data_IF_087629889179
#
_entry.id   IF_087629889179
#
_cell.length_a   1.000
_cell.length_b   1.000
_cell.length_c   1.000
_cell.angle_alpha   90.00
_cell.angle_beta   90.00
_cell.angle_gamma   90.00
#
_symmetry.space_group_name_H-M   'P 1'
#
loop_
_entity.id
_entity.type
_entity.pdbx_description
1 polymer ?
#
# COMPACT_ATOMS: atom_id res chain seq x y z
N UNK A 1 -8.30 3.25 -5.23
CA UNK A 1 -9.21 2.23 -3.88
C UNK A 1 -9.21 1.23 -4.85
N UNK A 2 -9.19 0.04 -3.71
CA UNK A 2 -9.56 -1.10 -4.90
C UNK A 2 -10.36 -1.82 -3.60
N UNK A 3 -11.39 -2.29 -4.15
CA UNK A 3 -13.32 -2.24 -3.14
C UNK A 3 -13.76 -3.35 -4.04
N UNK A 4 -13.84 -4.78 -3.25
CA UNK A 4 -15.26 -5.47 -4.05
C UNK A 4 -16.00 -5.86 -3.14
N UNK A 5 -17.09 -5.14 -2.69
CA UNK A 5 -17.94 -5.54 -1.84
C UNK A 5 -19.51 -6.55 -2.92
N UNK A 6 -20.04 -6.90 -1.72
CA UNK A 6 -21.38 -7.70 -2.19
C UNK A 6 -22.32 -8.25 -0.48
N UNK A 7 -23.56 -7.40 -0.51
CA UNK A 7 -23.74 -7.02 0.32
C UNK A 7 -23.15 -7.33 1.89
N UNK A 8 -22.92 -7.83 3.04
CA UNK A 8 -22.48 -7.23 3.49
C UNK A 8 -20.66 -8.18 3.87
N UNK A 9 -20.00 -8.32 3.03
CA UNK A 9 -19.33 -9.08 2.72
C UNK A 9 -18.38 -7.93 1.63
N UNK A 10 -16.88 -7.73 2.09
CA UNK A 10 -16.00 -7.09 1.39
C UNK A 10 -14.72 -7.55 1.24
N UNK A 11 -13.94 -7.34 0.27
CA UNK A 11 -12.26 -8.15 -0.09
C UNK A 11 -12.24 -6.47 -0.37
N UNK A 12 -10.72 -6.85 0.46
CA UNK A 12 -9.73 -5.30 0.56
C UNK A 12 -8.69 -6.29 -0.22
N UNK A 13 -8.11 -5.88 -1.14
CA UNK A 13 -7.05 -5.83 -2.00
C UNK A 13 -6.18 -4.85 -3.31
N UNK A 14 -4.95 -5.32 -3.26
CA UNK A 14 -3.90 -4.50 -4.20
C UNK A 14 -4.40 -4.66 -5.42
N UNK A 15 -5.15 -5.98 -5.83
CA UNK A 15 -5.63 -6.33 -7.34
C UNK A 15 -6.55 -5.47 -7.96
N UNK A 16 -6.30 -5.53 -9.45
CA UNK A 16 -7.17 -5.37 -10.62
C UNK A 16 -8.16 -6.27 -10.97
N UNK A 17 -9.19 -6.31 -11.63
CA UNK A 17 -10.21 -7.17 -12.39
C UNK A 17 -9.77 -7.54 -13.78
N UNK A 18 -8.17 -7.87 -13.34
CA UNK A 18 -7.76 -8.83 -14.95
C UNK A 18 -7.09 -9.61 -14.59
N UNK A 19 -7.02 -10.60 -16.09
CA UNK A 19 -6.62 -11.85 -16.02
C UNK A 19 -5.22 -12.27 -15.95
N UNK A 20 -3.83 -11.30 -15.30
CA UNK A 20 -2.84 -11.52 -14.49
C UNK A 20 -3.46 -11.60 -13.00
N UNK A 21 -4.11 -10.52 -12.79
CA UNK A 21 -4.45 -10.85 -11.17
C UNK A 21 -5.16 -11.92 -10.97
N UNK A 22 -5.78 -12.53 -11.23
CA UNK A 22 -6.74 -14.11 -11.54
C UNK A 22 -5.61 -15.41 -11.95
N UNK A 23 -4.42 -15.15 -11.91
CA UNK A 23 -3.72 -16.40 -12.84
C UNK A 23 -2.30 -16.20 -12.22
N UNK A 24 -1.30 -15.10 -12.43
CA UNK A 24 0.01 -15.19 -12.28
C UNK A 24 0.30 -13.64 -12.03
N UNK A 25 -0.30 -12.82 -11.28
CA UNK A 25 0.06 -11.86 -10.55
C UNK A 25 0.03 -11.72 -8.86
N UNK A 26 1.15 -12.04 -8.02
CA UNK A 26 0.99 -12.25 -6.90
C UNK A 26 0.95 -10.97 -6.31
N UNK A 27 -0.48 -11.08 -5.46
CA UNK A 27 -1.27 -9.79 -4.52
C UNK A 27 -2.09 -10.63 -3.53
N UNK A 28 -2.58 -9.51 -2.24
CA UNK A 28 -3.32 -9.89 -1.26
C UNK A 28 -4.58 -10.23 -1.24
N UNK A 29 -5.56 -10.47 -0.64
CA UNK A 29 -6.72 -11.04 -0.68
C UNK A 29 -7.27 -10.66 0.61
N UNK A 30 -8.17 -10.28 1.37
CA UNK A 30 -8.89 -10.66 2.75
C UNK A 30 -10.27 -10.32 2.90
N UNK A 31 -10.97 -10.87 2.86
CA UNK A 31 -12.52 -10.81 2.81
C UNK A 31 -13.10 -10.66 4.80
N UNK A 32 -13.84 -9.81 4.44
CA UNK A 32 -14.42 -9.16 5.89
C UNK A 32 -15.97 -9.30 5.23
N UNK A 33 -16.31 -9.89 6.70
CA UNK A 33 -17.87 -10.61 6.45
C UNK A 33 -18.51 -9.56 7.49
N UNK A 34 -18.53 -8.07 7.27
CA UNK A 34 -19.34 -7.46 8.18
C UNK A 34 -20.10 -6.15 7.75
N UNK A 35 -21.13 -6.11 8.18
CA UNK A 35 -22.39 -4.95 7.57
C UNK A 35 -21.31 -3.10 7.50
N UNK A 36 -21.16 -3.61 8.89
CA UNK A 36 -20.58 -1.80 9.52
C UNK A 36 -19.28 -2.03 8.18
N UNK A 37 -18.40 -2.81 8.28
CA UNK A 37 -17.11 -2.43 7.34
C UNK A 37 -17.65 -2.28 5.82
N UNK A 38 -18.63 -3.00 5.17
CA UNK A 38 -19.00 -2.52 4.08
C UNK A 38 -19.69 -1.30 3.30
N UNK A 39 -20.32 -0.96 4.64
CA UNK A 39 -21.21 -0.15 4.60
C UNK A 39 -20.31 1.24 4.57
N UNK A 40 -19.26 1.37 5.42
CA UNK A 40 -18.24 2.45 5.45
C UNK A 40 -17.50 2.83 4.01
N UNK A 41 -17.34 1.59 3.35
CA UNK A 41 -16.33 1.56 2.27
C UNK A 41 -17.52 1.85 1.11
N UNK A 42 -18.84 1.21 1.13
CA UNK A 42 -20.19 1.95 0.11
C UNK A 42 -19.85 3.70 0.18
N UNK A 43 -20.22 4.04 1.33
CA UNK A 43 -20.38 5.25 1.68
C UNK A 43 -19.34 5.98 1.28
N UNK A 44 -18.00 5.74 1.44
CA UNK A 44 -16.54 6.53 0.52
C UNK A 44 -16.87 6.22 -0.93
N UNK A 45 -17.42 5.12 -1.36
CA UNK A 45 -17.21 5.25 -2.61
C UNK A 45 -18.07 5.85 -3.10
N UNK A 46 -19.22 6.20 -2.66
CA UNK A 46 -20.33 7.36 -2.93
C UNK A 46 -20.04 8.53 -2.95
N UNK A 47 -18.91 8.79 -2.05
CA UNK A 47 -19.04 10.37 -1.93
C UNK A 47 -17.86 10.07 -3.25
N UNK A 48 -16.89 9.31 -3.00
CA UNK A 48 -15.74 9.60 -4.37
C UNK A 48 -16.50 9.69 -5.75
N UNK A 49 -17.69 8.43 -5.96
CA UNK A 49 -18.41 9.10 -7.06
C UNK A 49 -19.61 10.21 -7.35
N UNK A 50 -19.55 10.55 -6.23
CA UNK A 50 -19.98 12.30 -6.38
C UNK A 50 -19.31 13.44 -6.51
N UNK A 51 -17.93 13.24 -6.87
CA UNK A 51 -16.95 13.80 -6.71
C UNK A 51 -16.20 13.81 -7.89
N UNK A 52 -16.97 12.68 -8.86
CA UNK A 52 -15.82 12.35 -10.01
C UNK A 52 -16.34 12.38 -11.35
N UNK A 53 -15.91 13.08 -12.67
CA UNK A 53 -16.53 12.59 -13.96
C UNK A 53 -17.12 11.58 -14.61
N UNK A 54 -18.21 11.18 -14.93
CA UNK A 54 -18.96 10.37 -15.37
C UNK A 54 -18.23 10.15 -16.79
N UNK A 55 -17.80 8.86 -17.21
CA UNK A 55 -17.53 8.57 -18.71
C UNK A 55 -18.20 7.87 -19.32
N UNK A 56 -19.01 8.45 -20.16
CA UNK A 56 -19.82 7.63 -21.31
C UNK A 56 -19.63 7.29 -22.42
N UNK A 57 -19.82 6.54 -23.82
CA UNK A 57 -19.57 6.36 -24.91
C UNK A 57 -20.06 7.17 -25.33
N UNK A 58 -19.26 7.96 -26.80
CA UNK A 58 -19.08 8.89 -27.72
C UNK A 58 -19.00 8.38 -28.51
N UNK A 59 -19.10 9.20 -29.75
CA UNK A 59 -18.77 9.04 -31.35
C UNK A 59 -17.45 10.08 -31.49
N UNK A 60 -16.60 10.46 -30.00
CA UNK A 60 -15.11 11.33 -30.67
C UNK A 60 -14.67 10.15 -30.52
N UNK A 61 -13.26 10.82 -31.44
CA UNK A 61 -11.91 9.78 -31.58
C UNK A 61 -11.64 8.76 -30.34
N UNK A 62 -11.77 9.71 -29.11
CA UNK A 62 -11.34 8.70 -28.12
C UNK A 62 -12.65 7.76 -27.56
N UNK A 63 -13.38 7.61 -28.47
CA UNK A 63 -14.66 6.47 -27.87
C UNK A 63 -15.51 6.66 -26.91
N UNK A 64 -15.52 7.88 -25.87
CA UNK A 64 -15.46 8.13 -24.93
C UNK A 64 -15.87 9.71 -24.61
N UNK A 65 -16.50 10.51 -23.74
CA UNK A 65 -16.34 11.73 -23.27
C UNK A 65 -16.50 11.86 -21.74
N UNK A 66 -16.12 12.77 -21.07
CA UNK A 66 -16.18 12.89 -19.52
C UNK A 66 -16.86 14.04 -19.25
N UNK A 67 -18.00 13.47 -18.47
CA UNK A 67 -19.34 14.95 -17.89
C UNK A 67 -19.00 15.25 -16.68
N UNK A 68 -19.11 16.18 -16.24
CA UNK A 68 -19.25 16.70 -14.93
C UNK A 68 -21.01 16.84 -14.78
N UNK A 69 -21.69 15.35 -13.72
CA UNK A 69 -22.67 15.23 -13.47
C UNK A 69 -23.50 16.70 -13.03
N UNK A 70 -24.38 17.04 -13.32
CA UNK A 70 -24.74 18.12 -12.57
C UNK A 70 -25.68 18.45 -11.34
N UNK A 71 -25.59 16.73 -10.77
CA UNK A 71 -26.34 16.32 -9.78
C UNK A 71 -24.83 15.71 -8.78
N UNK A 72 -23.54 16.27 -8.78
CA UNK A 72 -22.53 16.00 -8.60
C UNK A 72 -22.16 17.14 -7.22
N UNK A 73 -21.72 16.67 -6.06
CA UNK A 73 -21.58 17.18 -4.68
C UNK A 73 -21.07 18.27 -4.59
N UNK A 74 -20.12 18.83 -5.50
CA UNK A 74 -19.15 20.26 -5.93
C UNK A 74 -19.06 20.20 -7.35
N UNK A 75 -18.66 22.01 -7.84
CA UNK A 75 -18.34 22.33 -8.76
C UNK A 75 -17.30 21.14 -9.45
N UNK A 76 -17.34 21.47 -10.53
CA UNK A 76 -16.49 21.35 -11.57
C UNK A 76 -14.99 21.53 -10.69
N UNK A 77 -13.89 20.16 -10.97
CA UNK A 77 -12.75 20.96 -10.12
C UNK A 77 -12.25 21.71 -11.61
N UNK A 78 -12.42 21.55 -12.81
CA UNK A 78 -11.77 22.27 -13.41
C UNK A 78 -12.16 23.94 -13.60
N UNK A 79 -13.33 24.44 -13.45
CA UNK A 79 -14.03 25.29 -13.34
C UNK A 79 -13.77 25.92 -11.82
N UNK A 80 -14.07 25.41 -10.71
CA UNK A 80 -14.11 26.24 -9.18
C UNK A 80 -12.97 24.91 -8.58
N UNK A 81 -11.78 24.84 -8.62
CA UNK A 81 -10.77 24.00 -7.94
C UNK A 81 -10.72 24.36 -6.25
N UNK A 82 -11.11 25.85 -5.97
CA UNK A 82 -11.11 26.02 -4.65
C UNK A 82 -12.48 25.62 -3.87
N UNK A 83 -13.48 25.82 -4.53
CA UNK A 83 -14.69 25.10 -4.04
C UNK A 83 -15.22 23.78 -4.39
N UNK A 84 -14.27 23.09 -5.12
CA UNK A 84 -14.37 21.80 -5.12
C UNK A 84 -13.71 20.92 -3.92
N UNK A 85 -12.56 21.91 -3.81
CA UNK A 85 -11.90 20.94 -2.65
C UNK A 85 -12.67 21.37 -0.69
N UNK A 86 -13.06 22.71 -1.21
CA UNK A 86 -13.84 22.83 -0.05
C UNK A 86 -14.97 21.78 0.27
N UNK A 87 -16.22 21.87 -0.73
CA UNK A 87 -16.96 20.77 -0.41
C UNK A 87 -16.77 19.43 -0.72
N UNK A 88 -15.74 18.93 -1.39
CA UNK A 88 -15.30 17.57 -1.18
C UNK A 88 -14.42 17.06 0.47
N UNK A 89 -13.87 18.22 0.93
CA UNK A 89 -13.55 18.32 1.92
C UNK A 89 -15.08 18.43 3.40
N UNK A 90 -15.79 19.02 2.95
CA UNK A 90 -16.88 18.98 3.92
C UNK A 90 -17.39 17.46 3.80
N UNK A 91 -17.72 16.90 2.16
CA UNK A 91 -18.57 15.56 2.18
C UNK A 91 -17.35 14.32 2.79
N UNK A 92 -15.83 14.71 2.93
CA UNK A 92 -15.44 13.50 3.22
C UNK A 92 -14.82 13.53 4.61
N UNK A 93 -14.78 14.49 5.37
CA UNK A 93 -14.10 14.39 6.74
C UNK A 93 -14.35 14.03 7.60
N UNK A 94 -16.04 14.33 7.55
CA UNK A 94 -16.86 13.48 8.44
C UNK A 94 -16.63 11.88 7.79
N UNK A 95 -16.68 11.38 6.92
CA UNK A 95 -16.83 9.63 6.68
C UNK A 95 -14.73 9.10 7.14
N UNK A 96 -14.27 10.22 6.64
CA UNK A 96 -12.69 9.46 7.28
C UNK A 96 -12.25 9.68 8.66
N UNK A 97 -13.21 10.48 9.56
CA UNK A 97 -13.15 11.48 10.89
C UNK A 97 -13.32 9.77 11.72
N UNK A 98 -12.13 9.38 12.73
CA UNK A 98 -12.40 8.71 13.69
C UNK A 98 -13.62 8.68 14.12
N UNK A 99 -14.05 10.22 15.06
CA UNK A 99 -15.33 10.34 15.57
C UNK A 99 -16.70 10.23 14.88
N UNK A 100 -16.55 9.46 14.07
CA UNK A 100 -17.95 9.66 13.02
C UNK A 100 -18.08 8.30 12.45
N UNK A 101 -16.89 7.97 11.96
CA UNK A 101 -17.19 6.34 11.62
C UNK A 101 -17.57 5.72 12.65
N UNK A 102 -18.87 4.61 11.68
CA UNK A 102 -19.25 3.42 12.61
C UNK A 102 -18.96 2.47 14.06
N UNK A 103 -18.76 3.45 14.61
CA UNK A 103 -18.64 2.46 16.29
C UNK A 103 -19.42 1.03 16.34
N UNK A 104 -19.08 0.25 15.88
CA UNK A 104 -19.08 -1.53 16.09
C UNK A 104 -21.07 -1.47 16.31
N UNK A 105 -21.41 -0.90 15.41
CA UNK A 105 -23.09 -0.55 15.50
C UNK A 105 -23.61 -1.80 15.92
N UNK A 106 -23.30 -2.71 14.96
CA UNK A 106 -23.88 -4.23 15.31
C UNK A 106 -22.88 -5.29 16.11
N UNK A 107 -22.08 -4.86 16.55
CA UNK A 107 -21.23 -5.95 16.91
C UNK A 107 -21.26 -6.40 18.68
N UNK A 108 -22.54 -7.14 18.68
CA UNK A 108 -23.04 -7.72 20.27
C UNK A 108 -22.40 -8.26 21.17
N UNK A 109 -20.77 -8.41 20.14
CA UNK A 109 -19.89 -9.15 21.47
C UNK A 109 -19.68 -7.80 22.94
N UNK A 110 -19.82 -8.71 23.94
CA UNK A 110 -19.06 -8.06 25.24
C UNK A 110 -17.25 -7.75 24.49
N UNK A 111 -17.33 -6.20 25.12
CA UNK A 111 -16.46 -5.50 25.13
C UNK A 111 -15.05 -6.26 25.61
N UNK A 112 -14.73 -6.92 26.73
CA UNK A 112 -14.12 -8.02 27.52
C UNK A 112 -13.77 -9.10 26.88
N UNK A 113 -14.76 -9.48 25.19
CA UNK A 113 -14.48 -10.60 24.50
C UNK A 113 -14.28 -10.20 23.24
N UNK A 114 -13.75 -8.80 23.11
CA UNK A 114 -13.60 -8.39 21.81
C UNK A 114 -11.75 -8.72 21.84
N UNK A 115 -11.79 -9.35 20.58
CA UNK A 115 -10.10 -9.99 20.61
C UNK A 115 -9.52 -9.29 19.51
N UNK A 116 -10.14 -8.76 18.60
CA UNK A 116 -9.85 -7.53 17.16
C UNK A 116 -10.75 -6.56 16.80
N UNK A 117 -9.50 -5.63 16.02
CA UNK A 117 -10.06 -4.41 16.03
C UNK A 117 -9.99 -3.90 14.75
N UNK A 118 -10.68 -3.42 14.00
CA UNK A 118 -10.27 -3.12 12.74
C UNK A 118 -10.31 -1.25 12.45
N UNK A 119 -9.00 -0.76 12.31
CA UNK A 119 -9.42 0.76 11.55
C UNK A 119 -9.35 0.38 10.53
N UNK A 120 -10.22 1.17 9.78
CA UNK A 120 -10.35 1.46 8.23
C UNK A 120 -10.08 2.99 8.13
N UNK A 121 -8.64 2.83 7.13
CA UNK A 121 -8.09 4.11 6.77
C UNK A 121 -8.27 4.18 5.24
N UNK A 122 -8.18 5.71 5.49
CA UNK A 122 -8.07 6.73 4.31
C UNK A 122 -6.49 7.34 3.53
N UNK A 123 -6.66 7.53 2.15
CA UNK A 123 -5.55 9.00 2.41
C UNK A 123 -6.00 9.28 0.99
N UNK A 124 -6.78 10.56 1.24
CA UNK A 124 -7.26 11.20 -0.16
C UNK A 124 -6.53 13.26 0.25
N UNK A 125 -5.28 13.04 0.47
CA UNK A 125 -5.09 14.44 0.61
C UNK A 125 -5.32 15.72 -0.84
N UNK A 126 -5.37 14.81 -1.71
CA UNK A 126 -5.85 15.93 -2.89
C UNK A 126 -6.86 16.31 -3.05
N UNK A 127 -8.35 15.80 -1.85
CA UNK A 127 -9.56 16.25 -1.57
C UNK A 127 -9.59 16.65 -0.57
N UNK A 128 -8.85 16.68 0.31
CA UNK A 128 -8.60 17.31 1.90
C UNK A 128 -8.45 18.70 2.14
N UNK A 129 -8.85 19.91 2.52
CA UNK A 129 -7.60 21.00 2.93
C UNK A 129 -8.63 21.52 4.08
N UNK A 130 -7.86 21.46 5.60
CA UNK A 130 -6.76 20.58 5.78
C UNK A 130 -6.78 19.14 5.79
N UNK A 131 -5.31 18.62 5.35
CA UNK A 131 -5.58 17.34 5.36
C UNK A 131 -5.88 16.37 6.52
N UNK A 132 -6.87 15.47 6.26
CA UNK A 132 -7.73 14.84 7.43
C UNK A 132 -7.59 13.09 7.50
N UNK A 133 -6.80 12.93 6.42
CA UNK A 133 -6.75 11.88 5.59
C UNK A 133 -5.76 10.44 7.27
N UNK A 134 -6.30 9.10 7.06
CA UNK A 134 -5.60 8.69 8.57
C UNK A 134 -4.93 7.50 8.53
N UNK A 135 -4.50 7.43 6.81
CA UNK A 135 -3.45 5.54 6.75
C UNK A 135 -2.11 6.02 7.19
N UNK A 136 -1.32 7.28 6.50
CA UNK A 136 -0.10 8.19 6.82
C UNK A 136 -0.18 7.91 8.24
N UNK A 137 -0.83 9.22 9.12
CA UNK A 137 -0.82 9.14 10.62
C UNK A 137 -0.61 7.97 11.06
N UNK A 138 -1.37 6.84 11.13
CA UNK A 138 -1.62 5.66 11.65
C UNK A 138 -0.11 4.53 11.52
N UNK A 139 0.15 4.69 10.03
CA UNK A 139 1.70 4.19 10.07
C UNK A 139 2.66 4.90 10.22
N UNK A 140 2.70 6.15 10.77
CA UNK A 140 3.57 6.61 11.28
C UNK A 140 3.42 6.49 12.53
N UNK A 141 2.46 6.41 13.29
CA UNK A 141 2.50 6.16 14.89
C UNK A 141 2.43 4.80 15.04
N UNK A 142 2.48 3.87 14.32
CA UNK A 142 2.31 2.37 14.57
C UNK A 142 4.53 2.18 14.59
N UNK A 143 5.06 2.50 13.75
CA UNK A 143 6.61 2.56 13.47
C UNK A 143 6.84 3.63 14.76
N UNK A 144 6.61 4.57 14.84
CA UNK A 144 7.81 5.38 15.62
C UNK A 144 7.18 4.65 17.33
N UNK A 145 6.30 4.13 17.50
CA UNK A 145 5.70 3.33 19.12
C UNK A 145 6.67 1.77 18.67
N UNK A 146 6.64 1.25 17.61
CA UNK A 146 8.24 0.16 17.61
C UNK A 146 9.29 0.70 17.71
N UNK A 147 9.62 2.39 17.90
CA UNK A 147 11.14 2.96 18.46
C UNK A 147 11.52 3.17 19.74
N UNK A 148 10.57 2.59 20.42
CA UNK A 148 10.62 2.30 21.69
C UNK A 148 10.86 1.14 22.22
N UNK A 149 12.12 1.31 23.30
CA UNK A 149 12.57 -0.28 23.93
C UNK A 149 12.03 -0.91 24.48
N UNK A 150 10.22 -0.97 24.72
CA UNK A 150 9.93 -1.86 25.44
C UNK A 150 9.52 -2.78 23.75
N UNK A 151 9.30 -2.03 22.99
CA UNK A 151 9.41 -3.16 21.71
C UNK A 151 10.46 -3.83 20.72
N UNK A 152 11.80 -4.04 21.96
CA UNK A 152 12.92 -4.65 21.37
C UNK A 152 13.01 -6.23 20.46
N UNK A 153 11.99 -6.86 21.09
CA UNK A 153 11.31 -8.33 21.06
C UNK A 153 10.27 -8.33 20.00
N UNK A 154 10.20 -7.37 19.24
CA UNK A 154 9.06 -7.35 18.62
C UNK A 154 9.83 -7.73 16.97
N UNK A 155 8.89 -7.78 15.53
CA UNK A 155 9.58 -7.60 14.47
C UNK A 155 8.54 -7.35 13.32
N UNK A 156 8.96 -6.56 12.37
CA UNK A 156 7.83 -6.33 11.12
C UNK A 156 8.36 -7.08 9.79
N UNK A 157 7.35 -7.31 9.10
CA UNK A 157 7.50 -7.54 7.22
C UNK A 157 6.85 -6.32 6.63
N UNK A 158 7.76 -5.39 6.05
CA UNK A 158 6.70 -4.59 4.86
C UNK A 158 7.27 -5.00 3.45
N UNK A 159 6.03 -5.10 2.67
CA UNK A 159 6.13 -5.53 1.18
C UNK A 159 5.51 -4.40 0.51
N UNK A 160 5.94 -3.67 -0.70
CA UNK A 160 5.51 -3.19 -1.97
C UNK A 160 6.19 -3.82 -3.13
N UNK A 161 5.13 -4.03 -3.83
CA UNK A 161 5.16 -4.27 -5.52
C UNK A 161 6.20 -4.00 -6.52
N UNK A 162 6.67 -2.52 -5.95
CA UNK A 162 7.39 -1.89 -6.17
C UNK A 162 8.50 -1.29 -5.48
N UNK A 163 9.62 -1.33 -4.93
CA UNK A 163 10.19 -0.84 -3.84
C UNK A 163 10.59 0.37 -3.91
N UNK A 164 9.53 1.36 -3.87
CA UNK A 164 9.74 2.78 -3.69
C UNK A 164 8.62 3.36 -2.68
N UNK A 165 9.22 2.86 -1.25
CA UNK A 165 8.56 3.39 0.01
C UNK A 165 8.86 5.26 -0.10
N UNK A 166 7.61 6.39 0.66
CA UNK A 166 8.41 7.44 0.86
C UNK A 166 9.51 7.40 2.13
N UNK A 167 10.74 8.30 1.42
CA UNK A 167 11.34 8.59 2.49
C UNK A 167 11.20 8.75 3.98
N UNK A 168 10.55 8.84 4.21
CA UNK A 168 9.46 9.29 5.70
C UNK A 168 9.51 7.75 6.07
N UNK A 169 8.77 6.87 5.37
CA UNK A 169 8.47 5.90 5.97
C UNK A 169 9.73 4.94 6.17
N UNK A 170 10.52 5.10 5.25
CA UNK A 170 11.96 4.26 5.19
C UNK A 170 12.64 4.56 6.64
N UNK A 171 12.69 5.69 6.63
CA UNK A 171 13.73 6.28 7.90
C UNK A 171 12.69 5.79 9.05
N UNK A 172 11.41 5.59 8.96
CA UNK A 172 10.96 5.11 9.95
C UNK A 172 10.71 3.93 10.86
N UNK A 173 10.93 3.06 9.97
CA UNK A 173 11.71 1.35 9.01
C UNK A 173 12.84 1.14 9.96
N UNK A 174 13.60 2.05 9.42
CA UNK A 174 15.03 1.63 9.83
C UNK A 174 15.00 2.30 11.24
N UNK A 175 14.33 3.15 12.25
CA UNK A 175 14.50 3.63 13.03
C UNK A 175 14.05 2.77 14.65
N UNK A 176 13.34 1.54 13.70
CA UNK A 176 12.49 1.28 15.14
C UNK A 176 13.68 -0.27 15.96
N UNK A 177 13.17 -0.40 17.34
CA UNK A 177 13.91 -0.91 17.95
C UNK A 177 13.80 -2.48 18.18
N UNK A 178 13.09 -3.21 16.40
CA UNK A 178 12.47 -4.19 16.34
C UNK A 178 13.63 -5.52 15.66
N UNK A 179 13.31 -6.84 15.86
CA UNK A 179 14.59 -7.64 15.23
C UNK A 179 13.56 -8.44 14.39
N UNK A 180 14.64 -9.34 13.45
CA UNK A 180 14.16 -9.93 12.66
C UNK A 180 12.74 -9.22 10.96
N UNK A 181 13.74 -8.14 10.98
CA UNK A 181 12.85 -6.98 10.08
C UNK A 181 12.50 -7.51 8.59
N UNK A 182 11.93 -7.44 7.99
CA UNK A 182 12.17 -7.95 6.60
C UNK A 182 11.09 -6.97 5.92
N UNK A 183 11.95 -6.60 4.53
CA UNK A 183 11.16 -5.74 3.57
C UNK A 183 11.04 -6.94 2.34
N UNK A 184 9.80 -7.15 2.04
CA UNK A 184 9.95 -8.08 0.30
C UNK A 184 9.27 -7.03 -0.61
N UNK A 185 10.11 -7.12 -1.79
CA UNK A 185 9.57 -6.36 -3.33
C UNK A 185 9.88 -7.25 -4.60
N UNK A 186 9.36 -7.58 -5.68
CA UNK A 186 9.45 -7.63 -6.50
C UNK A 186 11.21 -7.73 -7.18
N UNK A 187 11.80 -8.94 -7.39
CA UNK A 187 12.92 -8.98 -8.23
C UNK A 187 12.72 -8.38 -9.30
N UNK A 188 13.62 -7.89 -10.20
CA UNK A 188 13.21 -6.85 -11.86
C UNK A 188 12.71 -8.32 -12.50
N UNK A 189 12.90 -9.43 -12.50
CA UNK A 189 12.31 -10.40 -13.29
C UNK A 189 11.04 -10.31 -12.97
N UNK A 190 10.55 -10.13 -11.86
CA UNK A 190 8.92 -10.31 -11.17
C UNK A 190 8.49 -8.98 -11.52
N UNK A 191 9.27 -8.05 -11.84
CA UNK A 191 8.24 -6.63 -12.16
C UNK A 191 7.79 -6.76 -13.16
N UNK A 192 5.97 -6.05 -13.23
CA UNK A 192 5.45 -6.22 -14.37
C UNK A 192 5.85 -5.15 -15.67
N UNK A 193 6.98 -4.08 -15.59
CA UNK A 193 7.38 -3.59 -16.33
C UNK A 193 8.98 -4.25 -17.28
N UNK A 194 9.25 -5.37 -16.31
CA UNK A 194 10.42 -6.18 -17.13
C UNK A 194 10.37 -5.91 -18.68
N UNK A 195 11.33 -5.33 -19.48
CA UNK A 195 11.35 -5.33 -20.50
C UNK A 195 10.29 -4.73 -21.44
N UNK A 196 9.80 -3.81 -20.76
CA UNK A 196 8.34 -3.30 -21.45
C UNK A 196 9.36 -2.18 -22.32
N UNK A 197 8.14 -1.49 -23.11
CA UNK A 197 8.92 -0.88 -24.18
C UNK A 197 8.78 0.71 -23.78
N UNK A 198 9.71 1.45 -24.35
CA UNK A 198 9.85 2.79 -24.22
C UNK A 198 10.63 3.41 -22.68
N UNK A 199 10.15 4.34 -22.16
CA UNK A 199 10.78 4.71 -20.64
C UNK A 199 10.15 3.96 -19.30
N UNK A 200 9.17 2.89 -20.06
CA UNK A 200 8.37 2.08 -18.68
C UNK A 200 9.07 1.28 -18.50
N UNK A 201 10.58 1.11 -19.19
CA UNK A 201 11.23 -0.13 -19.38
C UNK A 201 12.39 0.23 -18.10
N UNK A 202 12.74 1.44 -18.18
CA UNK A 202 13.49 1.94 -16.70
C UNK A 202 13.19 2.05 -15.56
N UNK A 203 11.76 1.81 -15.29
CA UNK A 203 11.08 1.24 -13.92
C UNK A 203 12.11 0.63 -12.85
N UNK A 204 11.67 -1.08 -13.61
CA UNK A 204 12.78 -2.13 -12.31
C UNK A 204 14.12 -1.96 -11.99
N UNK A 205 15.02 -0.83 -13.29
CA UNK A 205 16.07 -0.43 -12.59
C UNK A 205 16.35 0.84 -11.43
N UNK A 206 15.23 1.47 -11.95
CA UNK A 206 15.02 2.65 -11.02
C UNK A 206 15.05 2.08 -9.18
N UNK A 207 13.67 0.98 -9.55
CA UNK A 207 13.03 0.37 -8.13
C UNK A 207 14.65 -0.74 -7.71
N UNK A 208 15.36 -0.96 -8.07
CA UNK A 208 16.78 -1.60 -8.13
C UNK A 208 17.28 -0.76 -7.28
N UNK A 209 17.92 0.79 -7.92
CA UNK A 209 18.48 1.60 -7.24
C UNK A 209 18.25 2.21 -5.97
N UNK A 210 16.62 2.35 -5.41
CA UNK A 210 16.23 2.14 -4.38
C UNK A 210 16.07 1.14 -3.31
N UNK A 211 16.10 -0.34 -3.86
CA UNK A 211 16.44 -1.33 -2.74
C UNK A 211 17.70 -1.42 -2.33
N UNK A 212 18.66 -0.86 -3.18
CA UNK A 212 20.62 -0.63 -2.52
C UNK A 212 20.49 0.28 -2.01
N UNK A 213 19.69 1.26 -2.11
CA UNK A 213 20.01 2.87 -1.69
C UNK A 213 19.51 1.82 0.43
N UNK A 214 18.56 1.49 -0.02
CA UNK A 214 18.03 0.37 1.75
C UNK A 214 19.16 -0.07 2.12
N UNK A 215 19.53 -1.01 1.45
CA UNK A 215 20.33 -2.02 1.80
C UNK A 215 21.78 -1.45 1.82
N UNK A 216 21.76 -0.47 1.82
CA UNK A 216 23.58 0.65 2.12
C UNK A 216 23.00 1.29 3.05
N UNK A 217 21.90 1.54 3.46
CA UNK A 217 21.35 2.80 4.89
C UNK A 217 21.12 1.70 6.18
N UNK A 218 20.72 0.51 5.75
CA UNK A 218 20.93 -0.88 6.68
C UNK A 218 21.99 -1.06 7.18
N UNK A 219 23.05 -1.28 6.24
CA UNK A 219 24.77 -1.41 6.42
C UNK A 219 25.19 -0.21 7.20
N UNK A 220 25.03 1.31 6.77
CA UNK A 220 25.72 1.98 7.66
C UNK A 220 25.23 2.25 9.19
N UNK A 221 23.71 1.89 9.22
CA UNK A 221 23.49 1.65 10.71
C UNK A 221 23.71 0.39 11.49
N UNK A 222 24.29 -0.61 11.01
CA UNK A 222 25.10 -1.67 11.54
C UNK A 222 23.58 -2.39 11.78
N UNK A 223 22.20 -2.27 10.99
CA UNK A 223 21.25 -3.18 11.20
C UNK A 223 21.15 -3.92 9.79
N UNK A 224 21.81 -4.84 9.70
CA UNK A 224 22.04 -6.28 8.99
C UNK A 224 21.59 -7.28 9.71
N UNK A 225 22.32 -7.23 11.27
CA UNK A 225 21.66 -8.71 11.89
C UNK A 225 19.89 -8.39 12.51
N UNK A 226 19.14 -7.54 11.94
CA UNK A 226 18.00 -6.89 12.66
C UNK A 226 17.35 -6.61 11.07
N UNK A 227 17.37 -6.47 10.26
CA UNK A 227 16.37 -6.02 9.01
C UNK A 227 17.64 -6.77 7.77
N UNK A 228 16.32 -7.07 6.92
CA UNK A 228 16.72 -7.64 5.61
C UNK A 228 15.79 -7.27 4.63
N UNK A 229 16.52 -7.23 3.47
CA UNK A 229 15.73 -7.12 1.76
C UNK A 229 15.54 -8.13 1.11
N UNK A 230 14.17 -8.33 0.85
CA UNK A 230 14.40 -10.11 0.03
C UNK A 230 13.31 -9.81 -1.13
N UNK A 231 13.93 -10.62 -2.42
CA UNK A 231 13.38 -9.99 -3.95
C UNK A 231 12.49 -11.36 -4.09
N UNK A 232 10.97 -11.22 -4.31
CA UNK A 232 10.38 -12.18 -4.71
C UNK A 232 10.65 -12.51 -6.07
N UNK A 233 10.83 -14.13 -6.37
CA UNK A 233 11.11 -14.08 -8.05
C UNK A 233 10.31 -15.95 -8.13
N UNK A 234 9.77 -16.22 -9.18
CA UNK A 234 8.78 -17.00 -9.44
C UNK A 234 9.08 -16.94 -11.40
N UNK A 235 10.13 -17.84 -11.78
CA UNK A 235 10.19 -17.55 -13.06
C UNK A 235 10.74 -16.41 -13.31
N UNK A 236 10.39 -15.90 -14.87
CA UNK A 236 11.09 -14.62 -15.38
C UNK A 236 9.43 -14.05 -16.13
N UNK A 237 9.32 -12.74 -16.14
CA UNK A 237 8.01 -12.34 -17.09
C UNK A 237 8.26 -12.61 -18.15
N UNK A 238 7.75 -13.23 -19.43
CA UNK A 238 7.51 -13.05 -20.37
C UNK A 238 7.75 -14.94 -20.65
N UNK A 239 7.94 -15.86 -19.30
CA UNK A 239 8.23 -17.36 -19.72
C UNK A 239 7.49 -18.02 -19.18
N UNK A 240 7.02 -19.35 -19.62
CA UNK A 240 5.51 -20.15 -19.10
C UNK A 240 6.18 -20.49 -17.70
N UNK A 241 4.96 -20.17 -16.87
CA UNK A 241 4.82 -20.42 -15.70
C UNK A 241 5.49 -19.24 -14.69
N UNK A 242 6.03 -18.30 -15.31
CA UNK A 242 6.17 -16.85 -14.18
C UNK A 242 4.81 -16.35 -13.97
N UNK A 243 5.40 -15.56 -12.89
CA UNK A 243 4.70 -15.00 -12.11
C UNK A 243 5.07 -13.38 -11.64
N UNK A 244 4.34 -12.18 -11.67
CA UNK A 244 3.99 -11.08 -11.36
C UNK A 244 4.37 -11.30 -9.86
N UNK A 245 5.10 -10.00 -9.25
CA UNK A 245 4.64 -9.55 -7.81
C UNK A 245 4.33 -8.31 -7.51
N UNK A 246 3.25 -8.00 -6.65
CA UNK A 246 2.25 -7.02 -6.24
C UNK A 246 1.92 -6.50 -5.10
N UNK A 247 2.22 -7.62 -4.53
CA UNK A 247 1.37 -7.29 -2.52
C UNK A 247 1.94 -6.46 -2.04
N UNK A 248 1.36 -5.52 -1.66
CA UNK A 248 1.34 -4.58 -0.38
C UNK A 248 1.49 -4.83 1.05
N UNK A 249 1.79 -3.96 2.26
CA UNK A 249 1.07 -4.29 3.31
C UNK A 249 2.67 -4.23 4.63
N UNK A 250 2.12 -4.10 5.89
CA UNK A 250 2.88 -4.27 6.89
C UNK A 250 2.07 -5.23 7.69
N UNK A 251 3.54 -6.55 8.23
CA UNK A 251 2.84 -7.24 9.63
C UNK A 251 3.73 -6.65 10.58
N UNK A 252 3.23 -6.74 11.97
CA UNK A 252 4.12 -6.66 12.81
C UNK A 252 3.64 -7.90 14.21
N UNK A 253 4.77 -8.34 14.49
CA UNK A 253 4.77 -9.15 15.76
C UNK A 253 5.13 -8.89 16.86
N UNK A 254 4.21 -8.96 17.99
CA UNK A 254 4.55 -7.86 19.23
C UNK A 254 5.53 -8.92 20.40
N UNK A 255 5.77 -8.33 20.91
CA UNK A 255 6.64 -9.27 21.71
C UNK A 255 5.92 -10.19 22.13
N UNK A 256 6.88 -11.45 22.59
CA UNK A 256 5.53 -12.33 23.42
C UNK A 256 4.63 -13.18 22.59
N UNK A 257 4.48 -12.43 21.21
CA UNK A 257 3.65 -12.98 19.93
C UNK A 257 4.73 -13.71 19.20
N UNK A 258 3.83 -14.98 18.77
CA UNK A 258 4.58 -15.67 17.69
C UNK A 258 4.28 -15.50 16.26
N UNK A 259 3.11 -14.52 15.87
CA UNK A 259 2.94 -15.09 14.32
C UNK A 259 2.17 -13.44 14.84
N UNK A 260 2.29 -12.83 13.57
CA UNK A 260 1.82 -11.19 13.44
C UNK A 260 0.35 -10.93 14.59
N UNK A 261 0.32 -9.68 15.46
CA UNK A 261 -1.00 -9.36 16.08
C UNK A 261 -1.50 -7.97 15.44
N UNK A 262 -0.37 -7.68 14.40
CA UNK A 262 -1.02 -6.60 13.54
C UNK A 262 -0.31 -6.92 12.25
N UNK A 263 -1.81 -6.63 10.82
CA UNK A 263 -1.91 -6.41 9.76
C UNK A 263 -2.34 -5.13 9.24
N UNK A 264 -2.01 -4.77 7.81
CA UNK A 264 -2.44 -3.47 7.12
C UNK A 264 -2.73 -3.88 5.87
N UNK A 265 -3.78 -3.76 5.01
CA UNK A 265 -4.03 -4.51 3.94
C UNK A 265 -4.90 -3.31 2.91
N UNK A 266 -4.71 -2.77 2.15
CA UNK A 266 -5.54 -2.27 1.02
C UNK A 266 -4.61 -1.91 -0.10
N UNK A 267 -5.27 -0.84 -0.99
CA UNK A 267 -4.79 -0.49 -2.19
C UNK A 267 -3.33 0.33 -2.12
N UNK A 268 -3.07 1.43 -0.70
CA UNK A 268 -1.66 2.30 -0.96
C UNK A 268 -0.70 1.30 -1.17
N UNK A 269 0.48 1.72 -2.38
CA UNK A 269 1.83 1.19 -2.11
C UNK A 269 2.90 2.40 -1.41
N UNK A 270 2.33 2.64 -0.58
CA UNK A 270 3.13 3.56 0.35
C UNK A 270 4.47 4.71 0.08
N UNK A 271 3.99 4.79 -1.08
CA UNK A 271 4.86 6.16 -1.89
C UNK A 271 4.55 6.72 -1.91
N UNK A 272 5.42 8.44 -2.31
CA UNK A 272 5.22 9.82 -2.22
C UNK A 272 3.94 10.02 -2.82
N UNK A 273 3.57 9.06 -4.35
CA UNK A 273 2.21 9.45 -5.19
C UNK A 273 1.01 8.82 -4.19
N UNK A 274 1.11 7.65 -3.55
CA UNK A 274 0.53 7.73 -2.53
C UNK A 274 -0.15 8.72 -1.71
N UNK A 275 0.87 9.38 -1.14
CA UNK A 275 0.29 10.25 0.01
C UNK A 275 0.80 11.75 -1.06
N UNK A 276 0.57 11.57 -1.84
CA UNK A 276 0.42 13.39 -3.02
C UNK A 276 -0.64 13.07 -4.36
N UNK A 277 -1.11 12.39 -4.47
CA UNK A 277 -1.54 12.26 -5.75
C UNK A 277 -2.56 11.11 -5.94
N UNK A 278 -2.82 10.22 -5.03
CA UNK A 278 -3.54 8.64 -5.45
C UNK A 278 -4.83 8.73 -3.81
N UNK A 279 -5.62 8.27 -4.48
CA UNK A 279 -6.76 8.26 -3.49
C UNK A 279 -6.89 6.53 -2.93
N UNK A 280 -6.17 6.94 -1.74
CA UNK A 280 -5.90 4.98 -0.98
C UNK A 280 -7.02 4.82 0.01
N UNK A 281 -7.50 3.13 0.19
CA UNK A 281 -8.43 3.24 1.48
C UNK A 281 -7.41 1.49 1.63
N UNK A 282 -7.53 1.57 3.46
CA UNK A 282 -7.02 0.19 3.75
C UNK A 282 -7.24 -0.38 5.19
N UNK A 283 -7.32 -1.37 5.43
CA UNK A 283 -7.40 -1.57 6.82
C UNK A 283 -6.42 -1.96 7.66
N UNK A 284 -5.99 -1.42 9.27
CA UNK A 284 -5.29 -2.02 10.11
C UNK A 284 -5.86 -2.75 10.80
N UNK A 285 -5.72 -3.95 10.79
CA UNK A 285 -6.09 -5.21 11.62
C UNK A 285 -5.37 -5.39 13.06
N UNK A 286 -5.48 -4.96 14.21
CA UNK A 286 -4.80 -5.36 15.37
C UNK A 286 -5.81 -6.60 16.21
N UNK A 287 -5.05 -7.22 16.49
CA UNK A 287 -5.80 -8.71 16.93
C UNK A 287 -5.06 -9.44 18.41
N UNK A 288 -5.48 -9.83 18.88
CA UNK A 288 -5.13 -10.60 20.07
C UNK A 288 -5.79 -12.57 19.96
N UNK A 289 -6.61 -12.77 18.93
CA UNK A 289 -6.89 -13.98 18.60
C UNK A 289 -5.71 -14.64 18.11
N UNK A 290 -5.37 -16.00 18.32
CA UNK A 290 -5.09 -16.78 18.17
C UNK A 290 -4.44 -17.33 17.19
N UNK A 291 -5.61 -17.51 16.67
CA UNK A 291 -5.99 -18.54 14.99
C UNK A 291 -5.81 -16.92 13.77
N UNK A 292 -6.27 -15.90 14.19
CA UNK A 292 -6.09 -14.89 12.97
C UNK A 292 -4.85 -14.38 13.00
N UNK A 293 -3.82 -14.40 14.15
CA UNK A 293 -2.39 -14.44 14.21
C UNK A 293 -1.93 -15.53 13.39
N UNK A 294 -1.86 -16.75 13.47
CA UNK A 294 -1.55 -17.83 13.00
C UNK A 294 -1.95 -17.94 11.47
N UNK A 295 -3.03 -17.49 11.08
CA UNK A 295 -3.60 -17.26 9.69
C UNK A 295 -2.53 -15.81 8.79
N UNK A 296 -2.83 -14.79 9.33
CA UNK A 296 -1.80 -13.98 9.03
C UNK A 296 -0.18 -14.36 9.10
N UNK A 297 0.37 -14.68 9.87
CA UNK A 297 1.63 -15.68 10.04
C UNK A 297 1.60 -16.83 9.04
N UNK A 298 0.96 -16.97 8.67
CA UNK A 298 0.93 -18.31 7.24
C UNK A 298 0.69 -17.42 6.02
N UNK A 299 -0.17 -16.25 5.47
CA UNK A 299 0.26 -15.28 4.77
C UNK A 299 1.74 -14.68 4.46
N UNK A 300 2.04 -14.07 5.68
CA UNK A 300 3.48 -13.60 5.14
C UNK A 300 4.17 -14.78 5.40
N UNK A 301 4.58 -15.80 6.08
CA UNK A 301 5.11 -17.17 5.26
C UNK A 301 5.14 -17.69 3.79
N UNK A 302 3.93 -17.37 2.93
CA UNK A 302 3.48 -18.09 1.70
C UNK A 302 4.44 -16.77 1.17
N UNK A 303 4.11 -15.56 1.27
CA UNK A 303 4.81 -14.33 0.34
C UNK A 303 6.07 -14.76 0.92
N UNK A 304 6.74 -15.61 1.23
CA UNK A 304 8.17 -15.45 1.55
C UNK A 304 8.70 -16.32 1.12
N UNK A 305 7.91 -17.51 0.24
CA UNK A 305 8.00 -18.80 -0.13
C UNK A 305 9.48 -18.71 -1.30
N UNK A 306 8.81 -17.68 -2.47
CA UNK A 306 9.63 -17.43 -3.61
C UNK A 306 10.43 -16.52 -3.52
N UNK A 307 11.31 -15.75 -2.07
CA UNK A 307 12.40 -14.75 -2.00
C UNK A 307 13.36 -15.22 -1.82
N UNK A 308 14.66 -14.70 -2.04
CA UNK A 308 15.80 -14.73 -2.02
C UNK A 308 16.01 -13.23 -1.02
N UNK A 309 17.57 -13.48 -0.15
CA UNK A 309 17.94 -12.40 0.77
C UNK A 309 19.19 -11.11 -0.72
N UNK A 310 18.71 -10.46 -0.32
CA UNK A 310 19.72 -9.81 -1.39
C UNK A 310 20.63 -8.83 -0.45
N UNK A 311 21.86 -8.43 -1.01
CA UNK A 311 23.18 -8.13 0.00
C UNK A 311 23.29 -6.84 -0.77
N UNK A 312 24.19 -6.30 -0.66
CA UNK A 312 25.84 -5.32 -1.33
C UNK A 312 26.09 -6.32 -2.21
N UNK A 313 26.31 -7.36 -2.24
CA UNK A 313 27.32 -7.99 -3.00
C UNK A 313 25.82 -8.34 -4.22
N UNK A 314 25.63 -8.79 -3.81
CA UNK A 314 24.34 -8.74 -5.23
C UNK A 314 23.96 -7.29 -5.93
N UNK A 315 23.83 -6.39 -5.34
CA UNK A 315 23.76 -5.10 -6.26
C UNK A 315 25.00 -5.02 -6.99
N UNK A 316 26.36 -5.51 -6.50
CA UNK A 316 27.48 -5.51 -7.32
C UNK A 316 28.04 -5.88 -9.03
N UNK A 317 26.96 -6.79 -8.92
CA UNK A 317 26.52 -7.67 -10.03
C UNK A 317 26.68 -7.18 -11.38
N UNK A 318 27.15 -7.57 -12.35
CA UNK A 318 26.62 -6.75 -13.92
C UNK A 318 26.10 -6.56 -14.43
N UNK A 319 24.37 -7.97 -13.92
CA UNK A 319 22.93 -7.72 -14.20
C UNK A 319 22.09 -6.72 -13.60
N UNK A 320 22.85 -6.84 -12.48
CA UNK A 320 22.23 -5.80 -11.64
C UNK A 320 22.71 -3.92 -11.30
N UNK A 321 23.50 -3.57 -12.73
CA UNK A 321 24.41 -2.25 -12.56
C UNK A 321 23.21 -1.44 -12.97
N UNK A 322 22.94 -0.43 -12.25
CA UNK A 322 21.49 0.38 -12.71
C UNK A 322 22.83 1.10 -14.16
N UNK A 323 22.15 1.86 -15.16
CA UNK A 323 22.75 2.04 -15.82
C UNK A 323 22.81 3.99 -15.83
N UNK A 324 23.25 5.10 -16.30
CA UNK A 324 23.43 6.07 -16.07
C UNK A 324 22.22 6.88 -16.60
N UNK A 325 21.62 6.80 -17.75
CA UNK A 325 20.59 7.20 -18.02
C UNK A 325 18.99 7.04 -17.16
N UNK A 326 18.76 5.67 -16.25
CA UNK A 326 18.51 5.70 -15.37
C UNK A 326 18.45 6.54 -13.78
N UNK A 327 19.96 6.44 -13.89
CA UNK A 327 20.30 7.39 -12.65
C UNK A 327 20.11 9.33 -13.31
N UNK A 328 20.29 9.23 -14.39
CA UNK A 328 19.58 10.61 -14.81
C UNK A 328 18.43 11.10 -14.98
N UNK A 329 17.54 9.67 -15.34
CA UNK A 329 15.98 9.92 -15.52
C UNK A 329 15.39 10.11 -14.16
N UNK A 330 15.89 8.98 -13.16
CA UNK A 330 15.15 9.61 -11.72
C UNK A 330 15.81 10.78 -11.12
N UNK A 331 17.10 11.24 -11.48
CA UNK A 331 17.36 12.84 -11.25
C UNK A 331 16.77 13.74 -11.57
N UNK A 332 16.05 13.80 -12.62
CA UNK A 332 15.08 14.53 -13.36
C UNK A 332 14.06 14.56 -12.78
N UNK A 333 12.93 13.18 -12.80
CA UNK A 333 12.12 13.27 -12.16
C UNK A 333 11.89 13.86 -10.61
N UNK A 334 12.99 13.81 -10.09
CA UNK A 334 12.90 14.06 -8.57
C UNK A 334 13.22 15.96 -9.25
N UNK A 335 13.63 16.28 -9.60
CA UNK A 335 14.37 17.83 -9.58
C UNK A 335 12.69 18.64 -10.29
N UNK A 336 11.67 17.36 -11.37
CA UNK A 336 10.58 17.96 -11.69
C UNK A 336 9.35 18.23 -10.65
N UNK A 337 9.12 17.67 -9.22
CA UNK A 337 8.80 17.48 -8.47
C UNK A 337 8.26 16.20 -8.59
N UNK A 338 7.91 15.37 -9.72
CA UNK A 338 7.47 14.22 -9.55
C UNK A 338 7.48 12.87 -8.42
N UNK A 339 6.46 12.25 -8.26
CA UNK A 339 6.39 11.63 -7.02
C UNK A 339 6.88 9.69 -7.57
N UNK A 340 8.07 9.48 -7.85
CA UNK A 340 9.18 8.73 -8.22
C UNK A 340 10.32 8.41 -7.24
#
# INVERSE_FOLDING_TARGET
MKLYGVDDEIILSGANLSSDYFTNRQDRYHLFSSKDVTEYFANIQDAVSSLSFLVKPSESQAGFEMIWPEDNAAPSPLEDPTHFVKESTSLLAGLVSPKTAPLTAHDTTPRDKRDTSVFLLSQFSQLLSPDTSTELPAVTHVLKTLSLPQYANSSWTFTAGYFNPAPSLTKLLLSTQSHGNTVITASPFANGFYKSPGVSGLLPDAYTLLARRFVRAVHQQQLEASTVLREWRKGTVGEPGAWTYHAKGLWITLPGSKDPSISLIGSSNYTKRSYSLDLETNAMIVTENEELKKRLGQEQRWLQEHTTIVTRDDFAKADRRVGIKVRLAMMMVKLLGGAL
#
